data_IF_923323230338
#
_entry.id   IF_923323230338
#
_cell.length_a   1.000
_cell.length_b   1.000
_cell.length_c   1.000
_cell.angle_alpha   90.00
_cell.angle_beta   90.00
_cell.angle_gamma   90.00
#
_symmetry.space_group_name_H-M   'P 1'
#
loop_
_entity.id
_entity.type
_entity.pdbx_description
1 polymer ?
#
# COMPACT_ATOMS: atom_id res chain seq x y z
N UNK A 1 19.05 6.19 -23.31
CA UNK A 1 18.49 6.23 -22.18
C UNK A 1 19.61 5.63 -21.12
N UNK A 2 20.87 6.01 -20.55
CA UNK A 2 21.75 5.32 -19.54
C UNK A 2 21.17 3.87 -19.15
N UNK A 3 21.67 3.23 -19.53
CA UNK A 3 21.69 1.74 -18.35
C UNK A 3 21.93 1.90 -17.14
N UNK A 4 22.55 2.65 -16.55
CA UNK A 4 22.59 3.12 -14.74
C UNK A 4 21.13 3.96 -14.84
N UNK A 5 20.66 5.06 -15.65
CA UNK A 5 19.59 5.72 -15.07
C UNK A 5 17.92 4.51 -14.92
N UNK A 6 18.04 3.78 -15.90
CA UNK A 6 17.11 2.67 -16.08
C UNK A 6 16.77 1.84 -15.07
N UNK A 7 18.07 1.66 -14.15
CA UNK A 7 18.20 0.65 -13.00
C UNK A 7 17.79 1.46 -11.85
N UNK A 8 17.94 3.01 -11.89
CA UNK A 8 17.92 3.83 -10.76
C UNK A 8 16.32 4.10 -10.73
N UNK A 9 15.60 3.93 -12.02
CA UNK A 9 14.08 4.05 -11.88
C UNK A 9 13.77 2.69 -11.70
N UNK A 10 13.79 1.59 -12.06
CA UNK A 10 13.27 0.11 -11.58
C UNK A 10 13.58 0.19 -10.57
N UNK A 11 14.42 0.62 -9.42
CA UNK A 11 14.97 0.84 -8.35
C UNK A 11 13.79 1.48 -7.11
N UNK A 12 13.57 2.70 -7.81
CA UNK A 12 12.70 3.48 -7.42
C UNK A 12 11.12 2.79 -7.54
N UNK A 13 10.87 2.06 -8.55
CA UNK A 13 9.59 1.60 -8.63
C UNK A 13 9.43 0.55 -7.57
N UNK A 14 10.07 -0.07 -7.50
CA UNK A 14 10.73 -1.39 -6.50
C UNK A 14 10.28 -0.89 -5.02
N UNK A 15 10.78 0.64 -4.83
CA UNK A 15 10.60 0.94 -3.59
C UNK A 15 9.22 1.46 -3.43
N UNK A 16 8.30 2.02 -4.17
CA UNK A 16 6.89 2.68 -4.22
C UNK A 16 6.45 0.94 -3.80
N UNK A 17 6.53 0.42 -4.63
CA UNK A 17 5.64 -1.11 -4.24
C UNK A 17 5.66 -1.96 -2.85
N UNK A 18 7.25 -1.47 -2.42
CA UNK A 18 7.47 -2.12 -0.83
C UNK A 18 6.95 -1.12 0.01
N UNK A 19 6.94 0.03 -0.29
CA UNK A 19 6.39 0.90 0.61
C UNK A 19 4.82 0.65 0.36
N UNK A 20 4.30 0.56 -0.32
CA UNK A 20 2.52 0.18 -0.34
C UNK A 20 2.10 -0.54 0.36
N UNK A 21 3.13 -2.32 0.16
CA UNK A 21 3.16 -3.20 1.11
C UNK A 21 2.84 -3.04 2.26
N UNK A 22 3.83 -2.20 2.65
CA UNK A 22 3.98 -2.26 3.90
C UNK A 22 2.74 -1.14 4.81
N UNK A 23 1.95 -0.03 3.76
CA UNK A 23 1.61 0.67 4.05
C UNK A 23 -0.28 -0.31 4.51
N UNK A 24 -0.35 -1.31 3.58
CA UNK A 24 -1.38 -2.02 3.32
C UNK A 24 -1.02 -2.94 4.88
N UNK A 25 0.28 -3.87 5.25
CA UNK A 25 0.11 -4.29 6.11
C UNK A 25 -0.21 -3.79 7.49
N UNK A 26 0.26 -2.58 7.40
CA UNK A 26 0.04 -1.55 8.93
C UNK A 26 -0.91 -1.33 8.79
N UNK A 27 -1.75 -0.72 7.72
CA UNK A 27 -3.33 -0.83 7.43
C UNK A 27 -4.28 -2.11 8.59
N UNK A 28 -4.09 -2.98 8.01
CA UNK A 28 -4.46 -4.18 8.11
C UNK A 28 -4.01 -4.61 9.54
N UNK A 29 -3.20 -4.19 10.00
CA UNK A 29 -3.21 -4.03 11.57
C UNK A 29 -3.84 -3.64 12.31
N UNK A 30 -4.17 -1.76 11.85
CA UNK A 30 -4.90 -1.17 12.67
C UNK A 30 -6.66 -1.86 12.50
N UNK A 31 -6.93 -2.22 11.45
CA UNK A 31 -8.45 -2.72 10.83
C UNK A 31 -8.46 -3.62 12.17
N UNK A 32 -7.46 -5.13 12.16
CA UNK A 32 -8.10 -6.20 13.00
C UNK A 32 -7.47 -6.30 14.02
N UNK A 33 -6.24 -5.68 14.22
CA UNK A 33 -5.80 -5.56 15.83
C UNK A 33 -6.44 -4.69 16.73
N UNK A 34 -6.14 -3.12 16.22
CA UNK A 34 -6.41 -2.44 17.38
C UNK A 34 -7.77 -1.71 17.15
N UNK A 35 -8.57 -1.55 15.56
CA UNK A 35 -9.71 -1.70 15.74
C UNK A 35 -11.29 -3.03 16.27
N UNK A 36 -10.87 -3.72 15.38
CA UNK A 36 -11.75 -5.07 15.63
C UNK A 36 -12.60 -5.10 15.82
N UNK A 37 -13.39 -6.01 16.15
CA UNK A 37 -14.77 -6.25 16.00
C UNK A 37 -15.27 -4.64 17.19
N UNK A 38 -16.35 -3.83 16.58
CA UNK A 38 -16.62 -3.13 17.91
C UNK A 38 -17.47 -3.80 18.85
N UNK A 39 -17.30 -3.03 20.14
CA UNK A 39 -17.47 -3.83 21.46
C UNK A 39 -19.46 -3.34 21.16
N UNK A 40 -20.43 -4.55 21.50
CA UNK A 40 -21.79 -3.80 21.85
C UNK A 40 -22.30 -3.10 22.31
N UNK A 41 -21.96 -2.68 23.38
CA UNK A 41 -22.04 -1.75 24.41
C UNK A 41 -20.61 -0.65 24.34
N UNK A 42 -19.96 -0.22 24.14
CA UNK A 42 -18.50 0.18 24.46
C UNK A 42 -18.89 1.39 25.15
N UNK A 43 -18.61 1.78 26.72
CA UNK A 43 -18.25 3.51 26.42
C UNK A 43 -17.93 4.23 25.87
N UNK A 44 -18.31 5.51 25.73
CA UNK A 44 -18.02 6.66 24.76
C UNK A 44 -15.83 6.66 24.47
N UNK A 45 -15.29 6.03 25.14
CA UNK A 45 -13.80 6.34 25.25
C UNK A 45 -13.98 5.09 24.15
N UNK A 46 -14.45 3.90 24.86
CA UNK A 46 -13.70 3.04 23.12
C UNK A 46 -14.54 2.85 22.01
N UNK A 47 -15.65 3.55 21.91
CA UNK A 47 -16.10 4.54 20.81
C UNK A 47 -15.21 4.79 19.75
N UNK A 48 -14.57 6.12 20.89
CA UNK A 48 -13.68 6.80 20.19
C UNK A 48 -12.55 5.82 19.46
N UNK A 49 -11.70 5.72 20.29
CA UNK A 49 -10.40 4.74 19.88
C UNK A 49 -10.76 4.19 18.54
N UNK A 50 -12.00 3.30 19.15
CA UNK A 50 -12.04 2.31 17.70
C UNK A 50 -12.35 3.59 16.41
N UNK A 51 -13.20 4.01 16.15
CA UNK A 51 -13.36 4.97 15.11
C UNK A 51 -12.22 5.93 14.62
N UNK A 52 -11.27 6.08 15.50
CA UNK A 52 -9.70 6.56 15.42
C UNK A 52 -9.09 5.59 14.56
N UNK A 53 -8.97 4.46 14.96
CA UNK A 53 -8.16 3.12 14.24
C UNK A 53 -8.88 2.47 13.35
N UNK A 54 -10.00 2.33 13.46
CA UNK A 54 -10.48 2.09 12.11
C UNK A 54 -10.14 2.81 10.90
N UNK A 55 -10.70 4.12 11.18
CA UNK A 55 -10.17 5.19 10.38
C UNK A 55 -8.62 5.37 9.56
N UNK A 56 -7.96 5.49 10.24
CA UNK A 56 -6.56 5.74 10.36
C UNK A 56 -6.18 3.87 9.36
N UNK A 57 -6.26 2.90 10.16
CA UNK A 57 -6.11 1.61 9.10
C UNK A 57 -7.22 1.60 7.46
N UNK A 58 -8.51 2.02 7.46
CA UNK A 58 -8.75 2.36 6.25
C UNK A 58 -7.78 3.39 5.34
N UNK A 59 -7.77 4.09 6.01
CA UNK A 59 -6.90 5.65 5.06
C UNK A 59 -5.24 4.50 4.55
N UNK A 60 -4.59 4.36 5.49
CA UNK A 60 -3.90 3.23 5.44
C UNK A 60 -3.73 2.46 4.12
N UNK A 61 -4.72 1.46 4.12
CA UNK A 61 -5.08 0.32 3.31
C UNK A 61 -5.14 1.11 2.24
N UNK A 62 -6.62 1.96 1.86
CA UNK A 62 -6.78 2.65 0.25
C UNK A 62 -5.49 3.28 -0.38
N UNK A 63 -4.84 4.34 0.80
CA UNK A 63 -3.58 4.68 0.16
C UNK A 63 -2.07 3.28 -0.45
N UNK A 64 -2.54 2.43 0.77
CA UNK A 64 -1.10 1.23 -0.11
C UNK A 64 -1.60 -0.28 -0.93
N UNK A 65 -2.98 0.00 -1.22
CA UNK A 65 -3.58 -0.44 -2.59
C UNK A 65 -3.39 0.60 -3.46
N UNK A 66 -3.54 1.48 -3.20
CA UNK A 66 -3.50 2.44 -4.95
C UNK A 66 -1.70 2.36 -4.90
N UNK A 67 -0.95 2.57 -4.21
CA UNK A 67 0.35 2.35 -4.55
C UNK A 67 1.03 1.05 -4.80
N UNK A 68 0.22 0.02 -4.07
CA UNK A 68 0.96 -1.14 -5.11
C UNK A 68 0.07 -1.41 -6.65
N UNK A 69 -1.06 -1.28 -6.63
CA UNK A 69 -1.67 -1.73 -8.07
C UNK A 69 -1.01 -0.47 -9.08
N UNK A 70 -0.49 0.85 -8.58
CA UNK A 70 0.00 1.88 -9.35
C UNK A 70 0.89 1.39 -10.40
N UNK A 71 2.21 1.14 -8.96
CA UNK A 71 3.07 0.88 -8.88
C UNK A 71 3.53 -0.41 -9.65
N UNK A 72 2.94 -1.25 -9.40
CA UNK A 72 2.63 -2.87 -10.22
C UNK A 72 2.43 -2.83 -11.61
N UNK A 73 1.28 -2.04 -12.00
CA UNK A 73 0.90 -1.55 -13.31
C UNK A 73 1.92 -0.87 -14.33
N UNK A 74 2.87 -0.12 -13.33
CA UNK A 74 3.84 0.65 -14.20
C UNK A 74 4.96 -0.09 -14.83
N UNK A 75 5.35 -1.16 -13.43
CA UNK A 75 6.18 -2.55 -13.59
C UNK A 75 6.20 -3.32 -14.72
N UNK A 76 4.85 -3.55 -15.12
CA UNK A 76 4.24 -4.64 -15.28
C UNK A 76 4.52 -3.70 -17.28
N UNK A 77 3.99 -2.53 -17.40
CA UNK A 77 4.22 -1.97 -18.64
C UNK A 77 5.76 -2.10 -19.26
N UNK A 78 6.81 -1.29 -17.89
CA UNK A 78 7.78 -1.47 -18.31
C UNK A 78 8.84 -3.00 -18.83
N UNK A 79 8.53 -3.93 -18.13
CA UNK A 79 8.57 -5.35 -18.65
C UNK A 79 7.80 -5.83 -20.13
N UNK A 80 6.86 -5.00 -20.53
CA UNK A 80 6.15 -5.32 -21.51
C UNK A 80 6.60 -4.79 -22.97
N UNK A 81 7.18 -3.39 -22.47
CA UNK A 81 7.89 -2.41 -23.66
C UNK A 81 9.42 -2.90 -23.68
N UNK A 82 10.12 -3.33 -22.72
CA UNK A 82 11.27 -4.19 -22.68
C UNK A 82 11.40 -4.95 -23.57
N UNK A 83 10.47 -6.15 -23.21
CA UNK A 83 10.06 -7.27 -24.04
C UNK A 83 9.96 -7.34 -25.42
N UNK A 84 8.84 -6.24 -25.76
CA UNK A 84 9.08 -5.57 -27.58
C UNK A 84 10.24 -5.16 -28.13
N UNK A 85 11.03 -4.30 -27.33
CA UNK A 85 12.46 -3.79 -27.95
C UNK A 85 12.80 -5.17 -28.43
N UNK A 86 13.29 -6.14 -27.47
CA UNK A 86 13.70 -7.62 -27.77
C UNK A 86 13.12 -8.73 -29.29
N UNK A 87 12.44 -8.15 -29.64
CA UNK A 87 11.83 -9.29 -30.55
C UNK A 87 11.56 -8.29 -31.84
#
# INVERSE_FOLDING_TARGET
MDTKINNYFRQVINAVVLSGVILVIIGSYYCIVKAGIPYQDPPLELQIQYIVNMRTGETLLKNGMFMVICGGVIRLVLVWTSKKHRT
#
